data_IF_128650287703
#
_entry.id   IF_128650287703
#
_cell.length_a   1.000
_cell.length_b   1.000
_cell.length_c   1.000
_cell.angle_alpha   90.00
_cell.angle_beta   90.00
_cell.angle_gamma   90.00
#
_symmetry.space_group_name_H-M   'P 1'
#
loop_
_entity.id
_entity.type
_entity.pdbx_description
1 polymer ?
#
# COMPACT_ATOMS: atom_id res chain seq x y z
N UNK A 1 -30.33 2.02 4.65
CA UNK A 1 -30.12 3.68 4.93
C UNK A 1 -28.54 3.50 5.10
N UNK A 2 -27.42 3.98 4.62
CA UNK A 2 -26.05 3.79 4.28
C UNK A 2 -25.88 4.90 5.66
N UNK A 3 -24.77 4.25 6.92
CA UNK A 3 -24.30 5.18 7.95
C UNK A 3 -23.85 5.93 7.30
N UNK A 4 -23.59 7.49 8.63
CA UNK A 4 -22.80 8.28 7.98
C UNK A 4 -21.18 7.83 8.68
N UNK A 5 -20.17 7.70 7.53
CA UNK A 5 -19.21 7.54 7.42
C UNK A 5 -17.97 8.02 8.82
N UNK A 6 -17.59 7.88 9.78
CA UNK A 6 -16.61 8.66 10.43
C UNK A 6 -15.10 8.29 10.19
N UNK A 7 -14.31 9.34 10.38
CA UNK A 7 -12.77 8.97 9.90
C UNK A 7 -12.34 9.60 11.39
N UNK A 8 -11.41 8.81 12.16
CA UNK A 8 -10.84 9.16 13.06
C UNK A 8 -9.46 8.94 13.07
N UNK A 9 -8.44 10.07 12.94
CA UNK A 9 -6.95 10.10 13.03
C UNK A 9 -6.46 10.06 14.25
N UNK A 10 -5.51 8.77 14.25
CA UNK A 10 -4.46 8.28 15.32
C UNK A 10 -3.05 8.38 14.82
N UNK A 11 -2.49 8.37 15.82
CA UNK A 11 -0.72 7.76 16.13
C UNK A 11 -0.41 6.40 16.63
N UNK A 12 0.10 5.71 15.59
CA UNK A 12 0.40 4.33 15.87
C UNK A 12 1.90 4.55 16.23
N UNK A 13 2.34 3.97 17.10
CA UNK A 13 4.08 3.63 17.02
C UNK A 13 4.80 2.28 16.43
N UNK A 14 5.42 2.24 15.83
CA UNK A 14 6.26 1.19 15.02
C UNK A 14 7.21 0.68 16.60
N UNK A 15 7.95 -0.25 16.25
CA UNK A 15 9.06 -0.85 17.10
C UNK A 15 9.91 0.12 17.43
N UNK A 16 10.57 0.93 16.68
CA UNK A 16 11.23 1.60 16.64
C UNK A 16 11.20 2.90 17.79
N UNK A 17 9.53 3.02 17.60
CA UNK A 17 8.80 4.27 18.34
C UNK A 17 8.76 5.19 17.29
N UNK A 18 8.59 5.07 15.70
CA UNK A 18 8.63 5.92 14.96
C UNK A 18 6.76 6.30 15.02
N UNK A 19 6.59 7.46 14.38
CA UNK A 19 4.85 7.45 14.15
C UNK A 19 4.54 7.02 12.90
N UNK A 20 3.20 6.18 13.19
CA UNK A 20 2.57 5.84 12.02
C UNK A 20 1.17 6.68 11.47
N UNK A 21 1.29 7.50 11.02
CA UNK A 21 -0.06 8.36 10.56
C UNK A 21 -0.83 7.52 10.44
N UNK A 22 -1.95 7.28 10.95
CA UNK A 22 -3.40 6.35 10.85
C UNK A 22 -4.85 6.98 10.54
N UNK A 23 -5.73 6.80 9.70
CA UNK A 23 -6.83 7.40 10.04
C UNK A 23 -7.52 5.26 9.59
N UNK A 24 -9.01 5.98 10.71
CA UNK A 24 -9.42 4.75 10.62
C UNK A 24 -11.34 5.34 10.03
N UNK A 25 -11.78 4.13 8.93
CA UNK A 25 -13.08 4.73 8.48
C UNK A 25 -13.94 3.93 8.77
N UNK A 26 -15.04 4.00 9.17
CA UNK A 26 -16.08 3.07 9.96
C UNK A 26 -17.51 4.14 9.52
N UNK A 27 -18.68 3.09 9.79
CA UNK A 27 -19.77 3.28 9.89
C UNK A 27 -20.02 3.40 11.73
N UNK A 28 -20.75 4.06 12.27
CA UNK A 28 -20.63 4.39 13.54
C UNK A 28 -22.55 3.47 13.58
N UNK A 29 -22.66 2.63 14.72
CA UNK A 29 -23.33 1.51 15.10
C UNK A 29 -23.44 0.13 14.70
N UNK A 30 -22.39 -0.04 13.52
CA UNK A 30 -22.08 -1.36 13.41
C UNK A 30 -20.94 -1.90 14.13
N UNK A 31 -20.99 -3.58 14.04
CA UNK A 31 -20.40 -4.18 14.99
C UNK A 31 -19.62 -5.29 14.11
N UNK A 32 -18.06 -5.74 14.49
CA UNK A 32 -17.95 -6.96 13.64
C UNK A 32 -17.29 -6.88 12.47
N UNK A 33 -17.24 -5.28 11.82
CA UNK A 33 -16.86 -4.84 10.60
C UNK A 33 -16.00 -5.51 9.78
N UNK A 34 -15.52 -6.35 8.65
CA UNK A 34 -14.33 -6.75 8.02
C UNK A 34 -13.44 -5.45 8.08
N UNK A 35 -12.17 -6.30 8.02
CA UNK A 35 -11.14 -5.10 8.72
C UNK A 35 -10.48 -5.19 7.14
N UNK A 36 -10.48 -3.98 6.93
CA UNK A 36 -9.75 -3.24 4.84
C UNK A 36 -8.40 -2.45 5.77
N UNK A 37 -6.91 -3.04 5.34
CA UNK A 37 -5.61 -2.53 5.69
C UNK A 37 -5.17 -1.90 4.06
N UNK A 38 -4.49 -0.85 4.00
CA UNK A 38 -4.25 -0.60 2.83
C UNK A 38 -2.70 0.43 3.02
N UNK A 39 -1.69 -0.09 1.85
CA UNK A 39 -0.36 0.20 1.78
C UNK A 39 -0.70 1.47 0.79
N UNK A 40 0.31 2.29 1.09
CA UNK A 40 0.35 3.53 -0.42
C UNK A 40 2.11 2.92 -0.92
N UNK A 41 1.91 3.32 -2.30
CA UNK A 41 2.71 3.74 -2.82
C UNK A 41 3.95 3.90 -3.14
N UNK A 42 5.22 4.02 -3.42
CA UNK A 42 6.31 5.15 -3.52
C UNK A 42 6.36 6.51 -4.29
N UNK A 43 6.89 7.83 -3.30
CA UNK A 43 5.70 9.18 -3.17
C UNK A 43 4.37 9.39 -2.74
N UNK A 44 3.71 8.32 -2.60
CA UNK A 44 2.66 8.42 -2.35
C UNK A 44 2.84 8.42 -0.13
N UNK A 45 1.00 8.37 0.06
CA UNK A 45 0.91 8.74 1.70
C UNK A 45 -1.05 8.31 1.49
N UNK A 46 -1.45 8.09 2.80
CA UNK A 46 -2.32 7.49 2.80
C UNK A 46 -3.70 8.85 2.29
N UNK A 47 -3.59 10.01 2.09
CA UNK A 47 -4.25 10.78 1.72
C UNK A 47 -4.38 11.31 0.10
N UNK A 48 -2.91 10.71 -0.48
CA UNK A 48 -2.93 11.07 -1.59
C UNK A 48 -4.33 10.92 -2.96
N UNK A 49 -4.50 11.62 -3.65
CA UNK A 49 -5.77 11.97 -4.83
C UNK A 49 -6.84 10.66 -4.08
N UNK A 50 -7.62 10.14 -4.80
CA UNK A 50 -8.73 9.56 -4.63
C UNK A 50 -8.55 8.28 -3.55
N UNK A 51 -7.67 8.02 -2.66
CA UNK A 51 -7.56 7.13 -1.67
C UNK A 51 -8.56 7.40 -0.69
N UNK A 52 -8.94 8.65 -0.02
CA UNK A 52 -9.69 9.08 0.91
C UNK A 52 -10.88 8.72 0.79
N UNK A 53 -11.18 8.89 -1.11
CA UNK A 53 -12.48 8.85 -1.12
C UNK A 53 -12.97 7.07 -1.53
N UNK A 54 -11.92 6.33 -2.16
CA UNK A 54 -12.07 4.95 -2.05
C UNK A 54 -12.11 4.41 -0.42
N UNK A 55 -11.44 4.38 0.60
CA UNK A 55 -11.99 4.64 1.82
C UNK A 55 -13.12 4.66 2.39
N UNK A 56 -13.80 5.74 2.03
CA UNK A 56 -15.26 6.23 2.71
C UNK A 56 -16.15 5.67 1.86
N UNK A 57 -15.67 5.32 0.24
CA UNK A 57 -17.04 3.77 -0.37
C UNK A 57 -16.77 2.57 0.20
N UNK A 58 -15.51 1.76 0.79
CA UNK A 58 -15.01 0.96 1.38
C UNK A 58 -16.15 0.99 2.96
N UNK A 59 -15.87 1.64 3.50
CA UNK A 59 -16.61 1.74 4.83
C UNK A 59 -17.85 2.20 4.94
N UNK A 60 -18.23 2.96 3.83
CA UNK A 60 -19.65 3.30 3.28
C UNK A 60 -20.67 1.29 2.80
N UNK A 61 -19.66 0.76 2.49
CA UNK A 61 -20.26 -0.83 2.39
C UNK A 61 -20.05 -1.57 3.09
N UNK A 62 -19.80 -1.31 4.62
CA UNK A 62 -20.11 -2.00 5.49
C UNK A 62 -18.43 -2.82 6.04
N UNK A 63 -17.31 -1.92 5.94
CA UNK A 63 -15.87 -2.49 6.29
C UNK A 63 -15.75 -1.13 6.88
N UNK A 64 -14.36 -1.85 8.16
CA UNK A 64 -13.67 -0.84 8.62
C UNK A 64 -12.39 -0.75 7.91
N UNK A 65 -12.59 0.73 7.47
CA UNK A 65 -11.28 0.61 6.33
C UNK A 65 -9.83 1.77 7.25
N UNK A 66 -8.66 0.93 7.31
CA UNK A 66 -6.98 1.51 7.71
C UNK A 66 -6.39 1.78 6.93
N UNK A 67 -6.01 3.14 6.76
CA UNK A 67 -5.02 3.89 5.56
C UNK A 67 -4.16 4.72 6.79
N UNK A 68 -2.91 3.71 6.53
CA UNK A 68 -1.63 5.12 7.25
C UNK A 68 -1.01 5.37 6.39
N UNK A 69 0.35 6.11 6.69
CA UNK A 69 1.53 6.61 6.50
C UNK A 69 2.40 5.66 6.88
N UNK A 70 3.53 5.14 5.99
CA UNK A 70 4.89 4.43 5.92
C UNK A 70 5.38 5.35 7.08
N UNK A 71 6.39 5.37 8.23
CA UNK A 71 7.03 5.89 8.97
C UNK A 71 8.21 6.95 8.10
N UNK A 72 8.78 6.37 7.22
CA UNK A 72 9.78 7.07 6.43
C UNK A 72 9.32 6.95 4.62
N UNK A 73 8.04 7.59 4.96
CA UNK A 73 7.07 8.15 3.31
C UNK A 73 7.74 9.52 3.24
N UNK A 74 8.48 10.11 4.26
CA UNK A 74 8.65 11.58 3.84
C UNK A 74 7.77 12.55 4.09
N UNK A 75 6.21 12.41 4.67
CA UNK A 75 5.32 13.44 4.96
C UNK A 75 5.22 13.37 6.04
N UNK A 76 4.59 14.40 6.54
CA UNK A 76 3.90 14.94 7.58
C UNK A 76 4.68 15.91 8.46
N UNK A 77 5.03 15.07 10.27
CA UNK A 77 5.44 15.97 10.98
C UNK A 77 4.57 16.33 11.80
N UNK A 78 3.72 17.15 11.02
CA UNK A 78 2.65 18.04 11.76
C UNK A 78 1.51 17.80 11.37
N UNK A 79 0.24 18.08 11.05
CA UNK A 79 -0.86 18.07 11.13
C UNK A 79 -1.47 18.38 9.75
N UNK A 80 -0.97 19.45 8.93
CA UNK A 80 -0.75 20.83 8.25
C UNK A 80 0.40 19.82 7.32
N UNK A 81 1.19 19.23 7.19
CA UNK A 81 1.74 19.10 6.64
C UNK A 81 1.98 17.51 6.16
N UNK A 82 0.71 16.77 6.54
CA UNK A 82 0.84 15.08 6.00
C UNK A 82 0.21 14.82 4.82
N UNK A 83 0.40 15.67 3.55
CA UNK A 83 0.27 15.13 2.33
C UNK A 83 1.63 15.94 1.59
N UNK A 84 2.79 16.51 2.13
CA UNK A 84 3.83 17.47 1.53
C UNK A 84 4.71 16.61 2.04
N UNK A 85 5.75 16.65 1.32
CA UNK A 85 7.26 15.63 1.53
C UNK A 85 8.37 16.98 2.14
N UNK A 86 8.15 17.03 3.60
CA UNK A 86 8.99 18.03 4.21
C UNK A 86 9.82 17.18 5.00
N UNK A 87 9.65 16.16 5.32
CA UNK A 87 10.74 15.10 6.29
C UNK A 87 11.58 14.27 4.73
N UNK A 88 12.36 15.14 3.77
CA UNK A 88 12.77 14.22 3.05
C UNK A 88 14.54 13.83 3.32
N UNK A 89 14.82 13.87 4.39
CA UNK A 89 15.98 12.71 5.16
C UNK A 89 15.02 11.56 5.37
N UNK A 90 13.89 11.55 6.37
CA UNK A 90 13.24 10.33 6.25
C UNK A 90 13.25 9.61 5.18
N UNK A 91 12.59 10.38 3.91
CA UNK A 91 12.56 9.59 2.80
C UNK A 91 13.61 9.25 2.08
N UNK A 92 14.46 9.71 2.33
CA UNK A 92 16.00 9.15 1.69
C UNK A 92 16.54 7.95 2.80
N UNK A 93 16.16 7.81 3.96
CA UNK A 93 16.74 6.97 4.71
C UNK A 93 15.44 5.38 4.90
N UNK A 94 14.39 5.63 4.38
CA UNK A 94 13.29 4.53 4.24
C UNK A 94 14.37 3.13 3.51
N UNK A 95 13.59 2.41 3.54
CA UNK A 95 14.21 0.79 3.46
C UNK A 95 12.69 0.29 3.22
N UNK A 96 12.68 -1.12 2.27
CA UNK A 96 11.77 -2.34 2.42
C UNK A 96 11.67 -2.90 3.63
N UNK A 97 12.30 -3.41 4.02
CA UNK A 97 12.24 -3.88 5.52
C UNK A 97 11.72 -2.81 6.81
N UNK A 98 11.72 -1.62 6.58
CA UNK A 98 11.29 -0.71 7.38
C UNK A 98 9.76 -0.32 7.12
N UNK A 99 9.27 -0.49 5.39
CA UNK A 99 7.92 -0.46 4.90
C UNK A 99 6.84 -1.75 5.42
N UNK A 100 8.08 -2.80 5.47
CA UNK A 100 7.26 -4.06 5.87
C UNK A 100 6.88 -4.28 7.83
N UNK A 101 7.79 -4.00 7.92
CA UNK A 101 7.73 -3.95 9.43
C UNK A 101 7.05 -3.48 10.21
N UNK A 102 6.90 -1.68 9.15
CA UNK A 102 5.69 -0.77 9.33
C UNK A 102 4.39 -1.39 9.19
N UNK A 103 3.59 -1.75 8.46
CA UNK A 103 2.95 -3.10 8.64
C UNK A 103 2.92 -4.02 9.20
N UNK A 104 3.57 -4.58 9.89
CA UNK A 104 3.43 -5.78 10.64
C UNK A 104 3.02 -4.45 12.42
N UNK A 105 3.47 -3.21 12.71
CA UNK A 105 3.38 -2.85 13.61
C UNK A 105 1.54 -2.36 13.41
N UNK A 106 1.10 -1.94 12.54
CA UNK A 106 -0.05 -1.90 12.10
C UNK A 106 -0.76 -2.90 12.57
N UNK A 107 -0.69 -3.54 12.25
CA UNK A 107 -1.56 -5.00 12.10
C UNK A 107 -1.32 -5.39 13.57
N UNK A 108 -0.51 -5.85 14.28
CA UNK A 108 -0.53 -6.05 15.62
C UNK A 108 -0.74 -4.97 16.63
N UNK A 109 -0.68 -3.30 16.44
CA UNK A 109 -2.29 -2.50 16.94
C UNK A 109 -3.57 -3.22 16.93
N UNK A 110 -3.64 -3.08 15.56
CA UNK A 110 -4.95 -3.43 15.22
C UNK A 110 -5.77 -4.98 16.51
N UNK A 111 -4.49 -6.08 16.33
CA UNK A 111 -4.86 -6.71 17.00
C UNK A 111 -5.21 -6.83 18.22
N UNK A 112 -4.14 -6.19 19.52
CA UNK A 112 -4.10 -5.70 20.78
C UNK A 112 -5.34 -4.95 20.77
N UNK A 113 -5.74 -4.45 20.12
CA UNK A 113 -6.63 -3.26 20.23
C UNK A 113 -7.92 -4.23 19.87
N UNK A 114 -8.59 -4.77 19.03
CA UNK A 114 -9.92 -6.08 18.63
C UNK A 114 -10.68 -5.55 19.44
N UNK A 115 -10.83 -5.44 20.59
CA UNK A 115 -11.68 -5.03 21.58
C UNK A 115 -12.58 -3.55 22.27
N UNK A 116 -11.72 -2.67 21.11
CA UNK A 116 -11.99 -1.27 21.44
C UNK A 116 -12.87 -0.88 20.32
N UNK A 117 -12.54 -1.45 19.08
CA UNK A 117 -13.15 -0.79 17.61
C UNK A 117 -14.25 -1.77 17.34
N UNK A 118 -14.88 -1.33 16.44
CA UNK A 118 -15.84 -2.34 15.77
C UNK A 118 -15.92 -3.15 14.63
N UNK A 119 -14.38 -3.58 14.48
CA UNK A 119 -14.03 -4.41 13.33
C UNK A 119 -13.65 -6.28 13.76
N UNK A 120 -14.05 -6.90 12.79
CA UNK A 120 -13.10 -8.27 13.36
C UNK A 120 -11.84 -8.56 12.44
N UNK A 121 -11.13 -8.31 13.24
CA UNK A 121 -9.94 -8.84 13.06
C UNK A 121 -9.43 -10.00 12.56
N UNK A 122 -10.18 -11.13 12.75
CA UNK A 122 -10.14 -12.77 12.05
C UNK A 122 -11.02 -12.27 10.18
N UNK A 123 -11.60 -11.29 9.87
CA UNK A 123 -11.38 -10.71 8.68
C UNK A 123 -11.06 -9.99 7.71
N UNK A 124 -9.74 -9.94 8.05
CA UNK A 124 -8.74 -9.20 7.76
C UNK A 124 -8.13 -9.02 6.33
N UNK A 125 -8.29 -8.12 5.01
CA UNK A 125 -7.91 -8.00 4.08
C UNK A 125 -6.86 -7.20 3.64
N UNK A 126 -5.62 -7.29 3.56
CA UNK A 126 -4.79 -6.15 2.83
C UNK A 126 -5.37 -6.04 1.45
N UNK A 127 -5.04 -4.66 1.55
CA UNK A 127 -5.10 -3.87 -0.13
C UNK A 127 -3.57 -3.08 -0.34
N UNK A 128 -2.72 -3.37 -1.31
CA UNK A 128 -1.76 -2.63 -1.74
C UNK A 128 -1.66 -1.87 -3.36
N UNK A 129 -1.02 -0.73 -3.15
CA UNK A 129 -1.03 0.00 -4.43
C UNK A 129 0.68 0.01 -4.53
N UNK A 130 1.12 -0.16 -5.92
CA UNK A 130 2.00 0.40 -6.73
C UNK A 130 3.21 -1.00 -5.88
N UNK A 131 4.33 0.18 -5.00
CA UNK A 131 5.21 -0.47 -4.17
C UNK A 131 4.28 -0.92 -2.89
N UNK A 132 3.35 -0.22 -2.48
CA UNK A 132 2.77 -0.64 -1.01
C UNK A 132 1.85 -2.37 -2.10
N UNK A 133 2.04 -2.87 -2.77
CA UNK A 133 1.22 -4.15 -3.31
C UNK A 133 1.97 -5.36 -3.03
N UNK A 134 3.34 -5.09 -3.55
CA UNK A 134 4.86 -5.70 -3.05
C UNK A 134 4.75 -5.66 -1.88
N UNK A 135 4.44 -4.89 -0.61
CA UNK A 135 4.52 -4.91 0.57
C UNK A 135 3.67 -5.68 0.88
N UNK A 136 2.04 -5.48 0.66
CA UNK A 136 1.15 -6.27 1.22
C UNK A 136 1.44 -7.81 0.69
N UNK A 137 1.70 -8.35 -0.32
CA UNK A 137 2.11 -9.62 -0.65
C UNK A 137 2.96 -10.42 -0.14
N UNK A 138 4.41 -9.46 0.74
CA UNK A 138 5.09 -9.97 1.43
C UNK A 138 4.26 -10.29 3.30
N UNK A 139 3.65 -9.11 2.93
CA UNK A 139 3.31 -9.73 4.57
C UNK A 139 1.90 -10.63 4.37
N UNK A 140 1.19 -10.93 3.90
CA UNK A 140 0.01 -12.08 2.98
C UNK A 140 1.15 -13.10 3.29
N UNK A 141 2.30 -13.71 3.31
CA UNK A 141 3.24 -14.54 2.93
C UNK A 141 3.92 -14.93 4.31
N UNK A 142 3.83 -14.12 4.98
CA UNK A 142 4.63 -14.28 6.57
C UNK A 142 3.35 -14.32 7.05
N UNK A 143 1.71 -13.57 7.11
CA UNK A 143 1.57 -13.21 8.65
C UNK A 143 0.09 -14.05 8.19
N UNK A 144 -0.27 -14.83 8.83
CA UNK A 144 -1.34 -15.78 8.30
C UNK A 144 -2.59 -15.20 9.17
N UNK A 145 -3.20 -14.11 9.97
CA UNK A 145 -3.54 -13.32 10.19
C UNK A 145 -4.46 -12.88 8.65
N UNK A 146 -3.37 -12.54 7.80
CA UNK A 146 -3.94 -11.83 6.73
C UNK A 146 -5.15 -13.04 6.20
N UNK A 147 -6.71 -12.73 5.66
CA UNK A 147 -7.34 -13.42 4.91
C UNK A 147 -8.08 -13.36 3.79
N UNK A 148 -8.14 -12.11 3.07
CA UNK A 148 -8.19 -11.89 1.53
C UNK A 148 -6.64 -10.81 1.09
N UNK A 149 -6.46 -10.69 0.13
CA UNK A 149 -5.45 -10.28 -0.51
C UNK A 149 -6.01 -9.18 -1.67
N UNK A 150 -5.15 -7.87 -2.08
CA UNK A 150 -5.91 -7.18 -3.19
C UNK A 150 -4.60 -6.35 -3.44
N UNK A 151 -4.09 -6.34 -4.63
CA UNK A 151 -3.22 -5.77 -5.53
C UNK A 151 -3.40 -4.94 -6.56
N UNK A 152 -2.72 -3.56 -6.16
CA UNK A 152 -3.47 -2.28 -7.45
C UNK A 152 -2.05 -1.94 -7.81
N UNK A 153 -2.28 -2.13 -9.17
CA UNK A 153 -0.95 -1.72 -10.32
C UNK A 153 0.42 -1.83 -9.35
N UNK A 154 0.98 -3.00 -9.02
CA UNK A 154 1.27 -3.94 -8.09
C UNK A 154 3.17 -4.09 -8.99
N UNK A 155 4.08 -3.76 -8.20
CA UNK A 155 5.23 -4.32 -8.63
C UNK A 155 5.46 -6.16 -8.33
N UNK A 156 6.04 -6.83 -9.04
CA UNK A 156 6.35 -8.03 -8.30
C UNK A 156 7.73 -8.40 -8.36
N UNK A 157 8.47 -6.63 -8.01
CA UNK A 157 10.01 -6.83 -7.49
C UNK A 157 10.66 -5.52 -7.31
N UNK A 158 11.51 -5.75 -6.13
CA UNK A 158 12.19 -4.20 -5.80
C UNK A 158 13.27 -3.95 -6.49
N UNK A 159 13.78 -4.87 -7.31
CA UNK A 159 15.18 -4.72 -7.97
C UNK A 159 14.86 -4.54 -9.49
N UNK A 160 14.89 -3.29 -9.43
CA UNK A 160 14.04 -2.26 -10.77
C UNK A 160 15.33 -1.86 -11.23
N UNK A 161 16.64 -1.54 -10.97
CA UNK A 161 17.48 -0.62 -11.34
C UNK A 161 18.64 -1.58 -12.25
N UNK A 162 19.41 -1.02 -13.28
CA UNK A 162 20.14 -1.50 -13.95
C UNK A 162 21.84 -1.63 -12.99
N UNK A 163 22.30 -2.75 -12.94
CA UNK A 163 23.90 -3.01 -12.72
C UNK A 163 24.49 -1.68 -12.68
N UNK A 164 24.74 -1.03 -13.77
CA UNK A 164 24.84 0.43 -13.91
C UNK A 164 24.84 1.74 -12.69
N UNK A 165 23.47 1.77 -12.28
CA UNK A 165 22.67 2.46 -11.74
C UNK A 165 23.08 1.95 -10.46
N UNK A 166 22.99 1.15 -9.71
CA UNK A 166 23.26 0.35 -8.29
C UNK A 166 24.84 0.51 -8.34
N UNK A 167 25.70 0.51 -9.27
CA UNK A 167 27.41 0.86 -9.02
C UNK A 167 27.72 2.48 -8.94
N UNK A 168 26.90 3.41 -9.87
CA UNK A 168 26.76 4.84 -9.67
C UNK A 168 26.38 5.00 -8.03
N UNK A 169 25.07 4.41 -7.57
CA UNK A 169 24.56 4.81 -6.22
C UNK A 169 25.50 4.57 -5.53
N UNK A 170 26.31 3.17 -5.37
CA UNK A 170 26.65 2.63 -4.61
C UNK A 170 28.31 3.67 -4.23
N UNK A 171 29.15 4.40 -5.48
CA UNK A 171 29.69 4.93 -5.28
C UNK A 171 29.65 6.60 -4.49
N UNK A 172 28.51 6.91 -4.99
CA UNK A 172 27.70 8.21 -4.51
C UNK A 172 27.30 8.07 -3.31
N UNK A 173 26.42 7.25 -2.82
CA UNK A 173 25.88 6.93 -1.51
C UNK A 173 24.71 7.18 -2.01
N UNK A 174 24.23 7.56 -2.47
CA UNK A 174 22.54 7.80 -2.78
C UNK A 174 22.23 8.09 -4.20
N UNK A 175 21.10 7.80 -4.75
CA UNK A 175 20.53 7.97 -6.20
C UNK A 175 19.30 9.54 -5.42
N UNK A 176 19.23 10.18 -6.90
CA UNK A 176 18.21 11.14 -6.57
C UNK A 176 16.85 10.84 -7.30
N UNK A 177 15.92 10.88 -7.12
CA UNK A 177 14.42 10.80 -7.95
C UNK A 177 14.06 12.22 -7.76
N UNK A 178 13.00 12.58 -9.06
CA UNK A 178 12.13 13.85 -8.99
C UNK A 178 10.95 13.11 -8.68
N UNK A 179 10.36 14.33 -7.64
CA UNK A 179 9.05 14.14 -7.52
C UNK A 179 8.31 15.26 -8.78
N UNK A 180 7.43 14.46 -9.46
CA UNK A 180 7.47 15.54 -10.81
C UNK A 180 6.03 16.41 -10.38
N UNK A 181 5.13 16.19 -9.13
CA UNK A 181 4.21 16.87 -8.53
C UNK A 181 4.73 18.41 -7.82
N UNK A 182 5.78 18.13 -6.99
CA UNK A 182 6.21 19.17 -6.13
C UNK A 182 7.35 19.82 -6.70
N UNK A 183 8.03 19.21 -8.06
CA UNK A 183 9.37 19.39 -8.33
C UNK A 183 10.60 19.29 -6.92
N UNK A 184 10.13 18.77 -6.30
CA UNK A 184 11.72 18.20 -5.26
C UNK A 184 12.32 17.14 -6.14
N UNK A 185 13.84 17.38 -5.97
CA UNK A 185 14.49 16.50 -6.07
C UNK A 185 14.33 15.25 -4.89
N UNK A 186 14.54 14.16 -4.23
CA UNK A 186 14.37 13.65 -3.21
C UNK A 186 15.04 12.46 -3.27
N UNK A 187 16.07 12.33 -2.39
CA UNK A 187 17.34 11.27 -2.27
C UNK A 187 16.99 10.10 -1.64
N UNK A 188 17.02 9.15 -2.11
CA UNK A 188 17.26 7.61 -1.76
C UNK A 188 18.69 6.97 -1.80
N UNK A 189 19.65 7.26 -0.15
CA UNK A 189 20.57 6.87 0.19
C UNK A 189 20.60 5.07 -0.12
N UNK A 190 21.62 4.90 -0.17
CA UNK A 190 22.24 3.65 -0.63
C UNK A 190 21.94 2.59 0.34
N UNK A 191 21.47 2.73 1.69
CA UNK A 191 20.96 1.98 2.66
C UNK A 191 19.39 0.93 1.92
N UNK A 192 19.14 1.52 0.95
CA UNK A 192 17.83 1.05 0.37
C UNK A 192 18.25 -0.15 -0.26
N UNK A 193 19.26 0.09 -1.09
CA UNK A 193 19.72 -1.44 -2.17
C UNK A 193 20.71 -2.35 -1.13
N UNK A 194 21.13 -1.43 -0.13
CA UNK A 194 21.57 -2.77 0.99
C UNK A 194 20.63 -3.32 1.49
N UNK A 195 19.68 -2.86 2.28
CA UNK A 195 18.76 -3.60 2.99
C UNK A 195 17.42 -4.42 1.77
N UNK A 196 17.96 -4.27 0.58
CA UNK A 196 17.34 -5.15 -0.67
C UNK A 196 18.28 -6.62 -0.80
N UNK A 197 19.91 -6.47 -0.54
CA UNK A 197 20.55 -6.90 -0.83
C UNK A 197 20.50 -8.03 0.26
N UNK A 198 20.67 -7.39 1.65
CA UNK A 198 20.72 -8.39 2.56
C UNK A 198 19.69 -9.05 2.80
N UNK A 199 18.49 -8.49 2.39
CA UNK A 199 17.46 -9.09 2.88
C UNK A 199 16.66 -9.84 1.85
N UNK A 200 17.38 -10.20 0.78
CA UNK A 200 16.47 -10.65 -0.57
C UNK A 200 15.88 -11.83 -0.48
N UNK A 201 15.70 -12.79 0.23
CA UNK A 201 15.05 -13.91 0.56
C UNK A 201 13.77 -13.52 0.99
N UNK A 202 13.43 -12.40 1.91
CA UNK A 202 12.52 -11.90 2.58
C UNK A 202 11.93 -10.90 1.89
N UNK A 203 12.26 -9.66 0.98
CA UNK A 203 12.26 -9.49 0.22
C UNK A 203 11.33 -9.55 -1.18
N UNK A 204 11.57 -10.92 -1.71
CA UNK A 204 11.41 -11.89 -2.63
C UNK A 204 9.75 -11.96 -2.87
N UNK A 205 9.13 -11.03 -3.75
CA UNK A 205 7.76 -10.58 -3.86
C UNK A 205 7.41 -11.95 -4.81
N UNK A 206 7.92 -12.31 -5.60
CA UNK A 206 7.83 -13.85 -6.85
C UNK A 206 7.46 -15.07 -5.50
N UNK A 207 8.43 -14.99 -5.04
CA UNK A 207 8.82 -16.68 -4.17
C UNK A 207 7.62 -16.34 -2.89
N UNK A 208 7.04 -14.92 -2.54
CA UNK A 208 6.20 -14.80 -1.47
C UNK A 208 4.31 -14.32 -2.57
N UNK A 209 4.40 -14.16 -3.80
CA UNK A 209 3.52 -14.62 -4.40
C UNK A 209 3.09 -16.29 -4.59
N UNK A 210 4.24 -17.42 -4.39
CA UNK A 210 4.18 -18.38 -4.56
C UNK A 210 3.39 -19.32 -3.01
N UNK A 211 3.80 -18.37 -2.09
CA UNK A 211 3.25 -18.93 -0.59
C UNK A 211 2.09 -18.14 -0.61
N UNK A 212 1.17 -17.57 -1.22
CA UNK A 212 0.03 -16.99 -1.17
C UNK A 212 -1.60 -18.14 -1.31
N UNK A 213 -1.82 -18.17 -0.19
CA UNK A 213 -2.91 -19.35 -0.53
C UNK A 213 -4.06 -19.05 0.04
N UNK A 214 -4.78 -17.61 0.25
CA UNK A 214 -5.78 -16.97 0.11
C UNK A 214 -6.49 -16.09 -0.45
N UNK A 215 -7.77 -15.83 -1.18
CA UNK A 215 -8.13 -15.38 -2.25
C UNK A 215 -7.53 -14.05 -2.31
N UNK A 216 -7.14 -13.77 -3.76
CA UNK A 216 -6.20 -12.67 -4.08
C UNK A 216 -6.87 -12.28 -5.42
N UNK A 217 -7.08 -10.74 -5.29
CA UNK A 217 -7.71 -9.96 -6.49
C UNK A 217 -6.03 -9.16 -7.05
N UNK A 218 -6.01 -9.40 -8.17
CA UNK A 218 -4.83 -8.53 -9.06
C UNK A 218 -5.39 -7.57 -10.13
N UNK A 219 -5.23 -6.28 -9.50
CA UNK A 219 -5.99 -5.68 -10.74
C UNK A 219 -5.05 -4.60 -11.53
N UNK A 220 -4.78 -4.23 -12.76
CA UNK A 220 -3.20 -3.51 -13.42
C UNK A 220 -4.33 -2.92 -14.56
N UNK A 221 -3.73 -1.89 -14.93
CA UNK A 221 -3.92 -1.22 -15.81
C UNK A 221 -3.01 -1.35 -17.59
N UNK A 222 -3.16 -1.34 -18.71
CA UNK A 222 -2.55 -1.58 -19.86
C UNK A 222 -1.68 -0.81 -20.08
N UNK A 223 -2.14 1.44 -19.33
CA UNK A 223 -1.67 2.23 -19.92
C UNK A 223 -0.34 2.92 -18.66
N UNK A 224 0.30 1.54 -17.83
CA UNK A 224 0.57 1.94 -16.41
C UNK A 224 2.12 2.32 -17.24
N UNK A 225 2.77 3.90 -16.87
CA UNK A 225 3.64 3.79 -17.54
C UNK A 225 4.80 3.57 -16.32
N UNK A 226 4.53 3.51 -14.97
CA UNK A 226 5.12 3.68 -14.16
C UNK A 226 5.53 2.17 -13.57
N UNK A 227 4.38 1.25 -13.71
CA UNK A 227 4.96 -0.54 -13.27
C UNK A 227 3.93 -0.93 -14.43
N UNK A 228 4.83 -1.43 -15.74
CA UNK A 228 4.66 -1.94 -16.47
C UNK A 228 3.76 -3.56 -16.40
N UNK A 229 2.40 -3.36 -16.93
CA UNK A 229 1.06 -4.93 -16.59
C UNK A 229 1.25 -6.27 -16.70
N UNK A 230 2.77 -6.23 -17.04
CA UNK A 230 3.39 -7.65 -17.18
C UNK A 230 3.73 -8.08 -15.50
N UNK A 231 3.87 -7.67 -14.59
CA UNK A 231 4.22 -7.48 -13.17
C UNK A 231 2.85 -8.01 -12.75
N UNK A 232 1.84 -7.98 -13.29
CA UNK A 232 0.40 -8.49 -12.48
C UNK A 232 0.04 -10.12 -13.48
N UNK A 233 0.77 -9.84 -14.65
CA UNK A 233 1.02 -11.06 -15.18
C UNK A 233 1.36 -12.71 -14.26
N UNK A 234 3.13 -11.75 -13.73
CA UNK A 234 4.17 -12.44 -13.12
C UNK A 234 3.57 -12.68 -11.51
N UNK A 235 2.91 -12.34 -11.15
CA UNK A 235 2.47 -12.09 -10.03
C UNK A 235 1.18 -13.21 -9.84
N UNK A 236 0.32 -12.97 -11.14
CA UNK A 236 -1.03 -13.94 -11.12
C UNK A 236 -0.19 -15.55 -11.58
N UNK A 237 1.08 -15.99 -11.88
CA UNK A 237 1.37 -16.58 -12.14
C UNK A 237 1.93 -17.74 -11.06
N UNK A 238 3.02 -16.45 -10.71
CA UNK A 238 3.48 -17.29 -9.28
C UNK A 238 2.52 -17.36 -8.39
N UNK A 239 1.49 -16.57 -8.51
CA UNK A 239 0.69 -17.27 -7.25
C UNK A 239 -0.04 -18.27 -7.19
N UNK A 240 0.04 -19.02 -5.72
CA UNK A 240 -0.34 -20.36 -5.56
C UNK A 240 -2.13 -20.44 -4.89
N UNK A 241 -2.68 -19.57 -5.13
CA UNK A 241 -3.97 -19.77 -4.73
C UNK A 241 -5.04 -20.02 -5.55
N UNK A 242 -5.84 -20.93 -5.50
CA UNK A 242 -7.00 -21.61 -6.21
C UNK A 242 -8.07 -20.42 -6.34
N UNK A 243 -8.20 -19.43 -5.20
CA UNK A 243 -8.74 -18.14 -5.92
C UNK A 243 -8.59 -16.93 -5.93
N UNK A 244 -7.70 -16.86 -6.86
CA UNK A 244 -7.19 -15.78 -7.54
C UNK A 244 -7.66 -15.30 -8.87
N UNK A 245 -7.44 -14.05 -9.13
CA UNK A 245 -8.46 -13.26 -10.12
C UNK A 245 -7.13 -12.08 -10.26
N UNK A 246 -6.84 -12.30 -12.20
CA UNK A 246 -6.31 -10.91 -12.71
C UNK A 246 -7.57 -10.48 -13.58
N UNK A 247 -7.31 -9.24 -13.05
CA UNK A 247 -8.16 -7.72 -13.83
C UNK A 247 -7.32 -7.05 -14.66
N UNK A 248 -6.91 -7.25 -15.76
CA UNK A 248 -6.06 -6.83 -16.73
C UNK A 248 -7.17 -5.55 -17.54
N UNK A 249 -7.03 -3.88 -17.10
CA UNK A 249 -7.93 -2.88 -17.20
C UNK A 249 -7.20 -2.26 -18.64
N UNK A 250 -8.03 -2.61 -19.98
CA UNK A 250 -7.89 -1.60 -21.07
C UNK A 250 -7.92 0.09 -21.19
N UNK A 251 -6.49 0.81 -21.71
CA UNK A 251 -6.77 2.06 -21.42
C UNK A 251 -6.53 2.77 -20.22
N UNK A 252 -5.96 1.99 -19.48
CA UNK A 252 -6.03 2.37 -18.04
C UNK A 252 -4.62 2.63 -17.28
N UNK A 253 -4.33 3.57 -16.60
CA UNK A 253 -2.96 4.27 -16.08
C UNK A 253 -2.61 3.87 -15.12
N UNK A 254 -1.77 4.42 -14.27
CA UNK A 254 -1.17 3.85 -12.75
C UNK A 254 -2.10 3.28 -11.75
N UNK A 255 -2.43 5.01 -11.50
CA UNK A 255 -3.81 5.12 -10.72
C UNK A 255 -5.20 5.06 -11.08
N UNK A 256 -5.60 4.25 -11.71
CA UNK A 256 -6.45 4.08 -12.52
C UNK A 256 -7.58 5.80 -12.93
N UNK A 257 -6.64 6.65 -13.38
CA UNK A 257 -7.05 7.85 -13.82
C UNK A 257 -7.43 9.13 -13.11
N UNK A 258 -7.10 8.57 -10.91
CA UNK A 258 -7.22 9.46 -10.39
C UNK A 258 -5.61 10.20 -10.39
N UNK A 259 -5.78 11.82 -9.99
CA UNK A 259 -4.80 12.88 -9.61
C UNK A 259 -4.58 13.20 -8.04
N UNK A 260 -3.90 13.73 -8.06
CA UNK A 260 -3.81 14.90 -6.78
C UNK A 260 -3.72 15.92 -7.27
N UNK A 261 -3.81 17.13 -6.07
CA UNK A 261 -4.77 16.83 -5.64
C UNK A 261 -6.61 16.10 -6.41
N UNK A 262 -7.11 15.74 -5.54
CA UNK A 262 -8.52 14.60 -6.33
C UNK A 262 -9.52 15.92 -6.76
N UNK A 263 -9.72 15.82 -7.79
CA UNK A 263 -10.54 16.42 -8.75
C UNK A 263 -12.17 15.62 -8.55
N UNK A 264 -12.32 14.63 -9.29
CA UNK A 264 -13.18 13.83 -9.69
C UNK A 264 -12.53 12.05 -9.71
N UNK A 265 -13.77 11.65 -9.75
CA UNK A 265 -13.89 10.19 -9.89
C UNK A 265 -13.64 9.87 -11.26
N UNK A 266 -13.32 8.85 -11.94
CA UNK A 266 -13.40 8.03 -13.46
C UNK A 266 -13.74 7.15 -13.19
N UNK A 267 -14.43 6.85 -14.55
CA UNK A 267 -15.03 5.15 -14.86
C UNK A 267 -14.19 3.96 -14.49
N UNK A 268 -12.56 4.58 -14.71
CA UNK A 268 -12.03 3.21 -14.25
C UNK A 268 -11.81 3.08 -13.15
N UNK A 269 -11.49 4.43 -11.78
CA UNK A 269 -11.46 4.33 -10.92
C UNK A 269 -12.57 3.59 -10.09
N UNK A 270 -14.39 4.28 -10.58
CA UNK A 270 -15.47 3.39 -10.09
C UNK A 270 -15.46 1.77 -10.30
N UNK A 271 -14.87 1.30 -11.63
CA UNK A 271 -14.78 0.18 -11.56
C UNK A 271 -13.73 -0.36 -10.74
N UNK A 272 -12.84 -0.39 -10.51
CA UNK A 272 -12.00 -0.59 -9.47
C UNK A 272 -12.67 -0.78 -8.22
N UNK A 273 -12.94 0.31 -7.37
CA UNK A 273 -13.79 0.53 -6.31
C UNK A 273 -14.86 -0.63 -6.07
N UNK A 274 -15.36 -0.86 -7.83
CA UNK A 274 -16.75 -1.99 -7.88
C UNK A 274 -16.13 -3.38 -7.70
N UNK A 275 -15.26 -3.97 -8.14
CA UNK A 275 -14.51 -5.20 -8.02
C UNK A 275 -13.75 -5.24 -6.74
N UNK A 276 -13.35 -4.00 -5.94
CA UNK A 276 -12.70 -4.31 -4.80
C UNK A 276 -13.87 -4.31 -3.67
N UNK A 277 -15.03 -3.90 -3.68
CA UNK A 277 -16.30 -4.18 -2.59
C UNK A 277 -16.84 -5.62 -3.19
N UNK A 278 -16.85 -5.94 -4.35
CA UNK A 278 -17.16 -7.13 -4.76
C UNK A 278 -16.59 -8.70 -4.06
N UNK A 279 -15.39 -8.00 -3.90
CA UNK A 279 -14.68 -9.02 -3.51
C UNK A 279 -14.14 -8.84 -2.39
N UNK A 280 -14.83 -8.15 -1.59
CA UNK A 280 -14.82 -7.75 -0.04
C UNK A 280 -15.92 -8.20 0.72
N UNK A 281 -17.25 -9.02 -0.04
CA UNK A 281 -18.42 -9.71 0.62
C UNK A 281 -17.96 -11.27 0.43
#
# INVERSE_FOLDING_TARGET
>A
MTGIVTRTPLVIKNKQNDDLYTDFYYTEDSSALPLVVFCHGFKGFKDWGSFPYVFERIASAGNFAVAFNFSYNGTGGTPETMSEFSRLEFFADNTFSRELDDLGSVLNFLDQNKDKYPYDFNNLTLIGHSRGGGIVILKAAEDSRVKKLISLASIAGFDRYSERHKKEWKERGYFEVMNMRTKQKMRLNYSLLEDLEKNNERLDIEKAAAKISVPWLIIHGTEDLAVDYSNAEILYNAGSSDNKHLIIMEQTGHTFGAVHPFEDTTDALEKVITLIMDFLK
#
